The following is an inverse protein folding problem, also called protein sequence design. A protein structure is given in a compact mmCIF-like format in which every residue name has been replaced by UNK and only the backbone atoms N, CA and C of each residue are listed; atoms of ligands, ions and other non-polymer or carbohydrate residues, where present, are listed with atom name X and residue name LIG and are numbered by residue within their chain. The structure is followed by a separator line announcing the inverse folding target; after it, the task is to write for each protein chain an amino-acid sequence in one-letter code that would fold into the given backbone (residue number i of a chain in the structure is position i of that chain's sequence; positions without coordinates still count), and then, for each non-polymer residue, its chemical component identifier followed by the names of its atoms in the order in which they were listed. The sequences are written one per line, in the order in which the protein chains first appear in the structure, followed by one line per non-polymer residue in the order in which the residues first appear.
data_IF_191211037661
#
_entry.id   IF_191211037661
#
_cell.length_a   1.000
_cell.length_b   1.000
_cell.length_c   1.000
_cell.angle_alpha   90.00
_cell.angle_beta   90.00
_cell.angle_gamma   90.00
#
_symmetry.space_group_name_H-M   'P 1'
#
loop_
_entity.id
_entity.type
_entity.pdbx_description
1 polymer ?
#
# COMPACT_ATOMS: atom_id res chain seq x y z
N UNK A 1 -2.62 -13.59 -17.45
CA UNK A 1 -1.00 -12.88 -18.05
C UNK A 1 -0.81 -12.27 -16.73
N UNK A 2 -0.18 -13.26 -15.90
CA UNK A 2 0.12 -12.58 -14.30
C UNK A 2 1.11 -11.53 -15.01
N UNK A 3 1.09 -9.74 -14.26
CA UNK A 3 2.64 -8.80 -14.64
C UNK A 3 2.76 -9.55 -13.17
N UNK A 4 4.18 -9.63 -13.38
CA UNK A 4 5.37 -9.56 -12.64
C UNK A 4 5.41 -8.20 -12.17
N UNK A 5 5.22 -7.67 -11.55
CA UNK A 5 5.43 -6.23 -10.32
C UNK A 5 7.15 -6.54 -10.06
N UNK A 6 7.82 -6.17 -11.20
CA UNK A 6 9.41 -5.83 -10.77
C UNK A 6 9.48 -5.30 -9.24
N UNK A 7 9.69 -5.67 -8.41
CA UNK A 7 10.25 -5.02 -7.49
C UNK A 7 11.34 -4.33 -7.30
N UNK A 8 11.11 -2.85 -7.90
CA UNK A 8 11.55 -1.79 -7.58
C UNK A 8 11.76 -1.56 -6.24
N UNK A 9 13.47 -1.43 -6.25
CA UNK A 9 14.15 -1.02 -4.55
C UNK A 9 13.75 0.26 -4.49
N UNK A 10 12.56 0.64 -4.17
CA UNK A 10 11.61 1.97 -3.23
C UNK A 10 12.50 2.13 -2.29
N UNK A 11 13.25 3.29 -2.17
CA UNK A 11 13.81 3.88 -0.99
C UNK A 11 12.77 4.74 -0.29
N UNK A 12 11.86 4.46 0.45
CA UNK A 12 11.22 5.42 1.12
C UNK A 12 11.70 6.09 2.58
N UNK A 13 11.26 7.44 2.46
CA UNK A 13 11.78 8.52 3.92
C UNK A 13 11.64 7.14 5.27
N UNK A 14 12.17 7.27 6.11
CA UNK A 14 11.58 6.76 7.32
C UNK A 14 9.98 7.06 8.00
N UNK A 15 9.78 8.13 7.71
CA UNK A 15 8.43 8.34 8.24
C UNK A 15 7.12 7.41 7.27
N UNK A 16 7.71 7.64 5.81
CA UNK A 16 6.25 6.22 4.70
C UNK A 16 6.68 5.63 5.41
N UNK A 17 8.09 4.59 6.22
CA UNK A 17 8.10 3.26 6.33
C UNK A 17 7.72 3.32 7.62
N UNK A 18 7.22 4.10 8.59
CA UNK A 18 6.04 3.89 9.40
C UNK A 18 4.60 4.02 9.80
N UNK A 19 4.40 4.36 8.42
CA UNK A 19 3.03 4.58 8.06
C UNK A 19 2.67 3.03 6.98
N UNK A 20 3.63 2.65 6.66
CA UNK A 20 3.61 1.48 6.18
C UNK A 20 3.46 0.28 6.97
N UNK A 21 4.54 0.23 8.56
CA UNK A 21 4.55 -0.70 8.99
C UNK A 21 3.01 -0.50 10.00
N UNK A 22 2.39 1.07 10.49
CA UNK A 22 1.42 1.16 11.26
C UNK A 22 -0.16 0.22 10.68
N UNK A 23 0.24 0.69 9.01
CA UNK A 23 -1.27 0.01 8.26
C UNK A 23 -0.65 -1.49 8.21
N UNK A 24 0.37 -2.27 8.06
CA UNK A 24 0.66 -3.69 8.61
C UNK A 24 -0.09 -4.19 9.46
N UNK A 25 0.10 -3.40 10.81
CA UNK A 25 -0.31 -4.04 12.15
C UNK A 25 -2.00 -3.89 11.81
N UNK A 26 -2.50 -2.87 11.32
CA UNK A 26 -3.94 -2.77 11.29
C UNK A 26 -4.66 -3.68 10.22
N UNK A 27 -4.10 -4.28 9.52
CA UNK A 27 -4.29 -5.35 8.27
C UNK A 27 -4.07 -6.73 8.75
N UNK A 28 -3.11 -6.58 10.06
CA UNK A 28 -3.01 -8.39 10.63
C UNK A 28 -4.03 -8.04 11.80
N UNK A 29 -4.19 -7.26 12.36
CA UNK A 29 -5.75 -7.47 13.38
C UNK A 29 -7.30 -7.59 12.89
N UNK A 30 -6.88 -6.70 11.63
CA UNK A 30 -8.39 -6.85 11.15
C UNK A 30 -8.76 -8.27 10.20
N UNK A 31 -7.39 -9.25 9.33
CA UNK A 31 -7.72 -10.24 8.61
C UNK A 31 -7.41 -11.12 9.66
N UNK A 32 -6.99 -11.12 10.89
CA UNK A 32 -6.67 -12.09 11.87
C UNK A 32 -5.26 -12.95 11.07
N UNK A 33 -4.61 -12.62 10.64
CA UNK A 33 -3.90 -12.68 9.61
C UNK A 33 -2.09 -12.09 9.55
N UNK A 34 -0.85 -12.72 9.65
CA UNK A 34 0.50 -11.81 9.40
C UNK A 34 0.40 -10.72 7.93
N UNK A 35 0.17 -10.04 7.95
CA UNK A 35 0.45 -9.39 6.82
C UNK A 35 2.31 -9.19 6.73
N UNK A 36 2.66 -9.50 5.44
CA UNK A 36 4.24 -8.77 5.45
C UNK A 36 4.15 -7.29 4.81
N UNK A 37 5.24 -6.81 4.73
CA UNK A 37 5.30 -5.21 4.39
C UNK A 37 5.52 -5.39 2.98
N UNK A 38 5.76 -6.28 2.16
CA UNK A 38 5.71 -6.23 0.95
C UNK A 38 4.25 -6.97 0.67
N UNK A 39 3.90 -7.25 1.25
CA UNK A 39 2.53 -7.61 0.79
C UNK A 39 1.44 -6.25 1.35
N UNK A 40 1.97 -5.54 1.86
CA UNK A 40 0.99 -4.30 2.47
C UNK A 40 1.62 -3.19 1.41
N UNK A 41 2.83 -3.19 0.88
CA UNK A 41 3.32 -2.43 -0.31
C UNK A 41 2.37 -2.59 -1.55
N UNK A 42 2.17 -3.86 -1.69
CA UNK A 42 1.66 -4.61 -3.05
C UNK A 42 -0.38 -4.19 -3.21
N UNK A 43 -0.14 -4.02 -1.62
CA UNK A 43 -1.60 -4.05 -1.52
C UNK A 43 -2.01 -2.54 -1.85
N UNK A 44 -1.25 -1.33 -1.57
CA UNK A 44 -0.96 0.23 -1.55
C UNK A 44 -0.89 0.39 -3.01
N UNK A 45 0.43 -0.20 -3.48
CA UNK A 45 0.42 -0.58 -5.18
C UNK A 45 -0.87 -0.08 -5.96
N UNK A 46 -1.57 -1.30 -5.60
CA UNK A 46 -2.76 -1.83 -6.33
C UNK A 46 -3.83 -0.82 -6.33
N UNK A 47 -3.99 -0.25 -4.95
CA UNK A 47 -4.94 1.25 -4.47
C UNK A 47 -4.31 2.07 -5.41
N UNK A 48 -2.95 2.61 -5.41
CA UNK A 48 -2.87 3.88 -6.25
C UNK A 48 -3.30 3.90 -7.53
N UNK A 49 -2.65 2.33 -8.51
CA UNK A 49 -2.79 2.26 -9.91
C UNK A 49 -4.30 1.77 -10.08
N UNK A 50 -5.44 1.88 -9.07
CA UNK A 50 -6.71 1.69 -9.36
C UNK A 50 -7.28 0.21 -10.24
N UNK A 51 -6.44 -0.45 -9.54
CA UNK A 51 -6.74 -1.80 -9.64
C UNK A 51 -8.13 -2.39 -9.06
N UNK A 52 -9.13 -1.76 -9.51
CA UNK A 52 -10.42 -1.72 -9.04
C UNK A 52 -10.78 -3.54 -9.01
N UNK A 53 -10.14 -4.29 -9.57
CA UNK A 53 -10.17 -6.02 -9.57
C UNK A 53 -9.77 -6.54 -8.48
N UNK A 54 -8.64 -5.99 -8.02
CA UNK A 54 -7.86 -7.13 -6.70
C UNK A 54 -7.45 -6.64 -5.27
N UNK A 55 -8.37 -5.54 -4.76
CA UNK A 55 -8.24 -5.12 -3.72
C UNK A 55 -9.69 -6.50 -3.21
N UNK A 56 -9.29 -7.01 -2.46
CA UNK A 56 -10.44 -7.75 -1.67
C UNK A 56 -11.69 -6.88 -1.16
N UNK A 57 -12.52 -7.30 -1.63
CA UNK A 57 -13.60 -6.09 -1.15
C UNK A 57 -13.51 -5.70 0.58
N UNK A 58 -13.56 -6.83 1.06
CA UNK A 58 -13.26 -6.92 2.83
C UNK A 58 -12.40 -6.09 3.53
N UNK A 59 -11.25 -5.41 2.81
CA UNK A 59 -10.18 -4.69 3.01
C UNK A 59 -10.02 -3.43 2.33
N UNK A 60 -10.96 -3.37 1.24
CA UNK A 60 -10.92 -1.83 -0.02
C UNK A 60 -11.87 -0.92 1.02
N UNK A 61 -13.04 -1.55 1.70
CA UNK A 61 -13.61 0.02 2.37
C UNK A 61 -12.53 0.53 3.76
N UNK A 62 -11.99 -0.29 4.24
CA UNK A 62 -10.73 0.37 5.43
C UNK A 62 -9.61 0.84 4.57
N UNK A 63 -9.33 0.05 4.23
CA UNK A 63 -8.03 0.53 3.06
C UNK A 63 -8.10 2.53 2.55
N UNK A 64 -9.50 2.26 1.93
CA UNK A 64 -10.04 3.46 1.33
C UNK A 64 -9.87 4.77 2.77
N UNK A 65 -10.88 4.17 3.47
CA UNK A 65 -11.33 5.18 5.06
C UNK A 65 -9.51 5.23 5.41
N UNK A 66 -9.04 4.48 5.58
CA UNK A 66 -7.39 4.56 6.19
C UNK A 66 -6.74 5.91 5.49
N UNK A 67 -6.36 5.46 4.31
CA UNK A 67 -5.76 6.66 3.03
C UNK A 67 -6.21 7.85 2.86
N UNK A 68 -7.84 7.82 3.06
CA UNK A 68 -8.40 9.23 3.26
C UNK A 68 -7.97 9.82 4.04
N UNK A 69 -8.31 9.22 5.14
CA UNK A 69 -7.44 9.93 6.62
C UNK A 69 -6.16 10.43 6.67
N UNK A 70 -5.44 9.53 5.68
CA UNK A 70 -3.90 9.80 5.80
C UNK A 70 -3.20 10.68 4.50
N UNK A 71 -3.75 11.19 3.57
CA UNK A 71 -4.05 11.89 2.30
C UNK A 71 -2.41 12.29 2.31
N UNK A 72 -1.84 13.03 3.08
CA UNK A 72 -0.58 13.49 2.98
C UNK A 72 0.50 12.17 2.95
N UNK A 73 0.20 11.12 3.97
CA UNK A 73 0.80 10.09 3.18
C UNK A 73 0.82 9.34 1.83
N UNK A 74 -0.74 8.88 1.30
CA UNK A 74 -0.99 8.72 0.48
C UNK A 74 -0.17 9.48 -1.03
N UNK A 75 -0.30 10.65 -1.00
CA UNK A 75 0.06 11.80 -2.15
C UNK A 75 1.82 11.34 -1.82
N UNK A 76 2.49 11.41 -0.53
CA UNK A 76 4.14 11.47 -0.53
C UNK A 76 4.12 10.15 -1.31
N UNK A 77 3.30 8.71 -0.61
CA UNK A 77 3.86 7.19 -1.43
C UNK A 77 3.71 7.24 -2.48
N UNK A 78 2.58 8.27 -3.11
CA UNK A 78 2.19 8.18 -5.03
C UNK A 78 3.43 9.05 -5.68
N UNK A 79 3.76 9.86 -5.18
CA UNK A 79 4.73 10.55 -5.87
C UNK A 79 6.11 10.09 -6.07
N UNK A 80 6.99 9.30 -5.01
CA UNK A 80 7.98 7.82 -4.50
C UNK A 80 7.84 7.18 -6.00
N UNK A 81 6.63 6.55 -6.11
CA UNK A 81 6.72 5.81 -7.24
C UNK A 81 6.66 5.98 -8.43
N UNK A 82 5.49 7.24 -8.62
CA UNK A 82 6.11 8.09 -9.73
C UNK A 82 7.39 8.37 -10.17
N UNK A 83 8.39 8.74 -9.14
CA UNK A 83 9.80 8.91 -8.98
C UNK A 83 10.53 7.74 -9.53
N UNK A 84 10.09 6.49 -9.32
CA UNK A 84 11.02 5.56 -9.49
C UNK A 84 10.74 4.75 -10.58
N UNK A 85 9.52 5.15 -11.18
CA UNK A 85 9.23 4.61 -12.64
C UNK A 85 9.68 5.33 -14.17
N UNK A 86 11.04 6.32 -14.11
CA UNK A 86 11.52 7.48 -14.94
C UNK A 86 12.96 6.91 -14.75
#
# INVERSE_FOLDING_TARGET
MSQKIKYMDIIFPDYIYDEIQSLQKELSHKDSRVWSISSTVNLLLRFCLHEDGVIYDQNASFLRDYLYAKESFLEDFTSRIFMSAH
#
